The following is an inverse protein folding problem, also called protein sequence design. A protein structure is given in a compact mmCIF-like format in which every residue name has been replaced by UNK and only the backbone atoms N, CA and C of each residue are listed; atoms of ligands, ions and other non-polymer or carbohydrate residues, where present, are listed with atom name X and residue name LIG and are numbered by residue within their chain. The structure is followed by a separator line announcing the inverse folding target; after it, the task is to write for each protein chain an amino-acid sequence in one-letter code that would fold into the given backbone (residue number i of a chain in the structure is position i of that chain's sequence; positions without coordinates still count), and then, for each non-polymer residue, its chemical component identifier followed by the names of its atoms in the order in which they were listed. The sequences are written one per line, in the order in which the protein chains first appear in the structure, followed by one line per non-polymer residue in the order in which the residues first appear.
data_IF_831949783573
#
_entry.id   IF_831949783573
#
_cell.length_a   1.000
_cell.length_b   1.000
_cell.length_c   1.000
_cell.angle_alpha   90.00
_cell.angle_beta   90.00
_cell.angle_gamma   90.00
#
_symmetry.space_group_name_H-M   'P 1'
#
loop_
_entity.id
_entity.type
_entity.pdbx_description
1 polymer ?
#
# COMPACT_ATOMS: atom_id res chain seq x y z
N UNK A 1 31.63 -6.44 -4.75
CA UNK A 1 30.35 -7.07 -4.72
C UNK A 1 29.44 -6.59 -3.35
N UNK A 2 28.85 -6.01 -4.28
CA UNK A 2 27.80 -4.73 -3.66
C UNK A 2 26.77 -6.14 -3.35
N UNK A 3 26.50 -5.90 -1.65
CA UNK A 3 26.01 -6.15 -0.39
C UNK A 3 24.98 -6.38 -1.20
N UNK A 4 23.70 -7.77 -1.46
CA UNK A 4 22.60 -7.85 -2.20
C UNK A 4 21.31 -7.67 -1.52
N UNK A 5 20.66 -6.66 -0.79
CA UNK A 5 19.73 -6.06 -0.83
C UNK A 5 18.63 -6.10 -1.51
N UNK A 6 18.22 -7.41 -1.89
CA UNK A 6 16.93 -7.87 -2.77
C UNK A 6 15.57 -7.07 -2.33
N UNK A 7 15.30 -6.49 -3.58
CA UNK A 7 14.13 -5.24 -3.25
C UNK A 7 13.08 -6.33 -2.22
N UNK A 8 12.65 -5.13 -1.86
CA UNK A 8 11.74 -5.71 -0.47
C UNK A 8 10.66 -6.22 -0.61
N UNK A 9 10.11 -5.71 -1.82
CA UNK A 9 8.44 -5.29 -3.07
C UNK A 9 8.94 -6.93 -3.62
N UNK A 10 10.34 -7.46 -4.21
CA UNK A 10 10.31 -8.56 -5.07
C UNK A 10 10.45 -9.78 -3.55
N UNK A 11 11.15 -9.33 -2.74
CA UNK A 11 10.94 -10.21 -1.85
C UNK A 11 9.69 -10.67 -1.09
N UNK A 12 8.78 -9.68 -0.92
CA UNK A 12 7.67 -9.76 -0.45
C UNK A 12 6.28 -9.99 -1.46
N UNK A 13 6.77 -10.35 -2.74
CA UNK A 13 6.37 -10.76 -3.86
C UNK A 13 5.05 -10.08 -4.84
N UNK A 14 5.34 -8.83 -3.95
CA UNK A 14 4.47 -7.27 -4.29
C UNK A 14 4.18 -7.27 -5.90
N UNK A 15 5.75 -7.34 -6.19
CA UNK A 15 6.03 -7.34 -7.58
C UNK A 15 6.39 -8.76 -8.65
N UNK A 16 5.26 -8.93 -9.47
CA UNK A 16 4.41 -10.14 -9.69
C UNK A 16 3.53 -10.54 -9.48
N UNK A 17 3.15 -10.32 -8.64
CA UNK A 17 1.77 -10.77 -8.03
C UNK A 17 0.67 -9.40 -7.83
N UNK A 18 1.23 -8.44 -7.57
CA UNK A 18 0.47 -7.47 -7.45
C UNK A 18 0.34 -6.28 -8.40
N UNK A 19 2.11 -5.51 -8.81
CA UNK A 19 2.39 -4.90 -9.77
C UNK A 19 3.52 -5.38 -10.49
N UNK A 20 3.47 -4.77 -12.00
CA UNK A 20 4.78 -4.86 -12.76
C UNK A 20 5.94 -4.63 -12.27
N UNK A 21 7.15 -5.24 -12.36
CA UNK A 21 8.38 -4.66 -12.41
C UNK A 21 8.53 -3.29 -12.91
N UNK A 22 8.75 -2.08 -11.75
CA UNK A 22 8.98 -0.72 -12.52
C UNK A 22 10.11 0.03 -11.87
N UNK A 23 10.68 1.03 -11.88
CA UNK A 23 11.60 2.11 -12.00
C UNK A 23 10.81 3.04 -11.10
N UNK A 24 11.51 3.18 -9.78
CA UNK A 24 10.84 4.72 -9.04
C UNK A 24 11.44 5.78 -9.03
N UNK A 25 10.26 6.33 -10.10
CA UNK A 25 10.50 8.04 -10.25
C UNK A 25 10.20 9.21 -9.64
N UNK A 26 9.39 8.59 -8.28
CA UNK A 26 8.72 9.67 -7.29
C UNK A 26 8.96 8.63 -5.86
N UNK A 27 9.16 10.12 -5.13
CA UNK A 27 9.07 9.61 -3.48
C UNK A 27 7.85 9.03 -3.04
N UNK A 28 6.92 7.77 -3.01
CA UNK A 28 6.00 7.90 -2.15
C UNK A 28 6.26 7.60 -0.21
N UNK A 29 5.35 8.56 0.29
CA UNK A 29 5.54 8.01 1.30
C UNK A 29 3.93 7.80 2.24
N UNK A 30 4.08 6.83 3.11
CA UNK A 30 2.91 6.52 3.94
C UNK A 30 2.87 6.92 5.32
N UNK A 31 2.55 7.82 5.69
CA UNK A 31 2.09 7.45 7.41
C UNK A 31 1.62 7.09 8.20
N UNK A 32 1.10 6.55 9.94
CA UNK A 32 -0.50 6.74 10.53
C UNK A 32 0.10 6.89 11.36
N UNK A 33 -0.31 8.38 12.07
CA UNK A 33 -0.19 8.96 12.85
C UNK A 33 1.58 9.53 12.83
N UNK A 34 2.43 9.18 14.08
CA UNK A 34 3.56 9.55 13.96
C UNK A 34 4.51 8.52 13.25
N UNK A 35 3.97 7.05 12.78
CA UNK A 35 4.97 6.14 12.53
C UNK A 35 4.51 6.34 10.49
N UNK A 36 5.85 6.65 10.74
CA UNK A 36 6.27 5.83 9.21
C UNK A 36 6.12 4.62 8.38
N UNK A 37 5.61 4.32 7.44
CA UNK A 37 5.70 2.83 7.12
C UNK A 37 6.60 2.53 5.95
N UNK A 38 7.40 1.17 6.70
CA UNK A 38 8.22 0.74 5.66
C UNK A 38 7.53 -0.60 5.20
N UNK A 39 8.48 -0.80 3.92
CA UNK A 39 8.56 -2.30 3.03
C UNK A 39 8.16 -3.07 3.94
N UNK A 40 6.84 -4.00 4.27
CA UNK A 40 7.53 -5.28 4.86
C UNK A 40 6.93 -5.12 6.57
N UNK A 41 6.98 -4.08 7.33
CA UNK A 41 6.57 -3.81 8.58
C UNK A 41 5.40 -4.00 8.79
N UNK A 42 5.06 -4.50 9.61
CA UNK A 42 3.63 -5.15 10.69
C UNK A 42 3.10 -3.84 10.75
N UNK A 43 1.32 -3.77 10.53
CA UNK A 43 0.71 -3.00 11.44
C UNK A 43 -0.34 -3.80 12.07
N UNK A 44 -0.81 -3.30 13.13
CA UNK A 44 -1.94 -3.75 13.71
C UNK A 44 -3.44 -3.03 13.28
N UNK A 45 -4.39 -3.89 13.19
CA UNK A 45 -5.68 -3.25 12.80
C UNK A 45 -5.56 -1.70 12.99
N UNK A 46 -5.96 -1.39 14.23
CA UNK A 46 -6.09 0.06 15.63
C UNK A 46 -4.87 1.21 14.92
N UNK A 47 -3.79 0.37 14.50
CA UNK A 47 -2.74 1.59 13.67
C UNK A 47 -3.27 2.11 12.51
N UNK A 48 -3.87 1.31 11.41
CA UNK A 48 -4.36 1.81 10.27
C UNK A 48 -5.47 2.43 9.86
N UNK A 49 -5.92 2.90 11.18
CA UNK A 49 -7.77 2.74 10.80
C UNK A 49 -7.74 4.13 9.92
N UNK A 50 -6.41 5.26 9.67
CA UNK A 50 -6.66 6.46 9.33
C UNK A 50 -5.97 6.61 7.95
N UNK A 51 -6.71 7.14 6.74
CA UNK A 51 -6.35 7.10 5.26
C UNK A 51 -5.03 6.81 5.03
N UNK A 52 -4.53 6.09 4.43
CA UNK A 52 -3.26 6.58 3.16
C UNK A 52 -3.56 6.27 1.34
N UNK A 53 -2.76 7.40 1.12
CA UNK A 53 -3.69 7.13 -0.73
C UNK A 53 -3.86 6.54 -1.30
N UNK A 54 -3.32 5.24 -1.37
CA UNK A 54 -4.32 4.35 -2.31
C UNK A 54 -3.82 2.86 -0.98
N UNK A 55 -4.83 1.54 -0.87
CA UNK A 55 -4.81 0.29 -0.11
C UNK A 55 -5.60 -0.52 -1.06
N UNK A 56 -4.71 -1.64 -1.20
CA UNK A 56 -5.01 -2.78 -2.13
C UNK A 56 -4.77 -4.05 -1.12
N UNK A 57 -5.62 -5.42 -0.63
CA UNK A 57 -5.57 -6.19 -0.25
C UNK A 57 -4.93 -7.59 -1.17
N UNK A 58 -4.21 -7.84 -1.80
CA UNK A 58 -4.14 -9.04 -2.46
C UNK A 58 -4.51 -10.26 -1.68
N UNK A 59 -4.55 -9.85 -0.38
CA UNK A 59 -4.93 -11.55 0.06
C UNK A 59 -6.44 -11.50 0.91
N UNK A 60 -7.03 -10.74 0.57
CA UNK A 60 -8.32 -10.56 1.16
C UNK A 60 -9.23 -12.21 0.60
N UNK A 61 -9.79 -13.00 1.28
CA UNK A 61 -10.04 -13.05 2.97
C UNK A 61 -8.77 -13.46 3.76
N UNK A 62 -8.13 -14.06 3.27
CA UNK A 62 -6.67 -14.70 3.84
C UNK A 62 -5.85 -15.47 3.08
N UNK A 63 -4.23 -14.89 3.11
CA UNK A 63 -3.52 -15.40 2.27
C UNK A 63 -3.64 -16.61 1.72
N UNK A 64 -3.93 -17.88 2.38
CA UNK A 64 -4.27 -18.73 2.20
C UNK A 64 -5.30 -19.12 0.80
N UNK A 65 -6.09 -18.82 1.13
CA UNK A 65 -7.66 -18.66 0.26
C UNK A 65 -7.89 -17.27 0.06
N UNK A 66 -6.92 -16.29 -1.17
CA UNK A 66 -7.09 -15.55 -1.29
C UNK A 66 -8.17 -15.07 -2.65
N UNK A 67 -9.71 -15.40 -2.26
CA UNK A 67 -10.66 -15.57 -3.07
C UNK A 67 -11.26 -14.15 -3.84
N UNK A 68 -10.95 -13.01 -3.55
CA UNK A 68 -11.12 -11.57 -3.36
C UNK A 68 -10.10 -10.95 -3.32
N UNK A 69 -8.87 -11.83 -4.07
CA UNK A 69 -7.81 -10.89 -4.87
C UNK A 69 -8.06 -9.88 -5.64
N UNK A 70 -7.47 -8.56 -6.00
CA UNK A 70 -7.63 -7.86 -5.35
C UNK A 70 -8.25 -6.50 -4.82
N UNK A 71 -8.23 -7.02 -3.27
CA UNK A 71 -9.49 -6.25 -2.46
C UNK A 71 -9.22 -4.65 -2.54
N UNK A 72 -10.02 -3.85 -3.07
CA UNK A 72 -9.76 -2.15 -3.26
C UNK A 72 -10.23 -1.24 -1.16
N UNK A 73 -9.65 -1.07 -0.59
CA UNK A 73 -9.68 -1.06 0.38
C UNK A 73 -9.75 1.33 0.15
N UNK A 74 -8.61 1.56 -0.27
CA UNK A 74 -8.87 2.66 -0.34
C UNK A 74 -8.56 3.29 -1.89
N UNK A 75 -9.22 4.77 -2.29
CA UNK A 75 -8.55 4.80 -3.57
C UNK A 75 -8.71 6.32 -3.90
N UNK A 76 -7.92 7.35 -3.67
CA UNK A 76 -7.78 8.53 -3.91
C UNK A 76 -7.09 8.98 -5.28
N UNK A 77 -7.97 10.10 -6.36
CA UNK A 77 -7.22 9.95 -8.03
C UNK A 77 -6.98 11.81 -7.59
N UNK A 78 -5.97 12.39 -8.53
CA UNK A 78 -6.30 13.66 -8.58
C UNK A 78 -5.19 14.15 -7.51
N UNK A 79 -4.39 13.77 -6.83
CA UNK A 79 -3.97 14.34 -5.82
C UNK A 79 -2.80 15.42 -6.87
N UNK A 80 -2.98 17.27 -6.47
CA UNK A 80 -1.88 17.58 -6.86
C UNK A 80 -0.64 17.34 -6.01
N UNK A 81 0.40 17.61 -7.35
CA UNK A 81 1.86 17.45 -6.76
C UNK A 81 2.90 17.98 -5.86
N UNK A 82 3.42 17.13 -4.80
CA UNK A 82 4.03 17.16 -3.58
C UNK A 82 3.04 17.57 -2.55
N UNK A 83 1.38 17.15 -2.60
CA UNK A 83 0.50 17.55 -1.64
C UNK A 83 0.37 15.61 -1.02
N UNK A 84 -0.80 15.66 -0.28
CA UNK A 84 -1.43 14.52 0.53
C UNK A 84 -2.52 14.28 -0.17
N UNK A 85 -2.96 12.29 -0.06
CA UNK A 85 -4.41 11.77 -0.01
C UNK A 85 -5.34 13.30 -0.11
N UNK A 86 -5.58 14.02 0.75
CA UNK A 86 -6.40 14.86 1.72
C UNK A 86 -7.01 16.05 0.78
N UNK A 87 -5.91 16.56 -0.66
CA UNK A 87 -5.95 17.11 -1.56
C UNK A 87 -6.22 16.36 -2.60
N UNK A 88 -6.27 15.49 -2.70
CA UNK A 88 -7.17 14.53 -3.74
C UNK A 88 -8.57 14.58 -4.09
N UNK A 89 -9.17 13.57 -5.32
CA UNK A 89 -10.32 13.12 -5.23
C UNK A 89 -10.94 11.97 -4.25
N UNK A 90 -11.79 11.53 -3.65
CA UNK A 90 -11.58 9.83 -3.09
C UNK A 90 -13.05 9.38 -3.74
N UNK A 91 -12.37 8.62 -4.50
CA UNK A 91 -12.91 7.87 -5.60
C UNK A 91 -13.95 6.13 -4.94
N UNK A 92 -13.14 5.60 -4.00
CA UNK A 92 -13.97 4.81 -3.42
C UNK A 92 -13.20 5.33 -2.00
N UNK A 93 -14.22 5.27 -0.58
CA UNK A 93 -13.96 5.34 0.56
C UNK A 93 -13.65 4.31 1.27
N UNK A 94 -12.75 4.58 2.25
CA UNK A 94 -11.89 3.86 2.88
C UNK A 94 -12.40 2.70 3.85
N UNK A 95 -12.71 1.32 3.37
CA UNK A 95 -13.00 0.30 3.82
C UNK A 95 -12.10 -0.98 4.89
N UNK A 96 -12.56 -0.36 6.20
CA UNK A 96 -11.95 -1.46 7.08
C UNK A 96 -11.91 -2.58 7.61
N UNK A 97 -12.01 -3.58 6.19
CA UNK A 97 -12.63 -4.61 6.87
C UNK A 97 -12.31 -5.79 7.81
N UNK A 98 -12.52 -6.10 8.99
CA UNK A 98 -11.89 -6.89 9.80
C UNK A 98 -11.52 -8.01 9.76
#
# INVERSE_FOLDING_TARGET
MGSGSRNPLVVGRVIGEVIDPFESSISFRVAYGNREVSNGCELKPSQVANQPRALVDPDAPSPSNPTSRAYLHWLVTDIPATTGASFGNEVAAFDFVQ
#
